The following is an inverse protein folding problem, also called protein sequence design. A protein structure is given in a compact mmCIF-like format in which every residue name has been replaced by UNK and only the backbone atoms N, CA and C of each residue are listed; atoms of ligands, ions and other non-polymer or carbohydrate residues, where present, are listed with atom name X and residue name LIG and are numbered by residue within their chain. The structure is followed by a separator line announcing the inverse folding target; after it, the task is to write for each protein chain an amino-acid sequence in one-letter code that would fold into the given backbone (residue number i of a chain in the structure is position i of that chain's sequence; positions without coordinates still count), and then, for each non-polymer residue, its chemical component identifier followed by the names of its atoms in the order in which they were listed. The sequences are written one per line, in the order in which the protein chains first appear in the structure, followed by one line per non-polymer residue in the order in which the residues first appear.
data_IF_559841776118
#
_entry.id   IF_559841776118
#
_cell.length_a   1.000
_cell.length_b   1.000
_cell.length_c   1.000
_cell.angle_alpha   90.00
_cell.angle_beta   90.00
_cell.angle_gamma   90.00
#
_symmetry.space_group_name_H-M   'P 1'
#
loop_
_entity.id
_entity.type
_entity.pdbx_description
1 polymer ?
#
# COMPACT_ATOMS: atom_id res chain seq x y z
N UNK A 1 -28.27 12.74 -7.05
CA UNK A 1 -26.79 13.11 -7.03
C UNK A 1 -25.93 12.69 -7.14
N UNK A 2 -25.13 11.67 -7.95
CA UNK A 2 -24.08 10.19 -7.42
C UNK A 2 -23.31 11.11 -8.49
N UNK A 3 -21.73 11.45 -7.09
CA UNK A 3 -20.55 12.28 -7.61
C UNK A 3 -19.86 10.64 -7.95
N UNK A 4 -19.81 10.51 -8.89
CA UNK A 4 -18.88 9.22 -9.55
C UNK A 4 -17.34 9.97 -9.17
N UNK A 5 -16.49 9.22 -8.30
CA UNK A 5 -15.40 10.01 -7.85
C UNK A 5 -14.52 8.96 -9.16
N UNK A 6 -15.11 8.71 -9.95
CA UNK A 6 -13.88 7.65 -11.09
C UNK A 6 -13.81 8.38 -12.21
N UNK A 7 -13.09 9.40 -11.99
CA UNK A 7 -12.89 10.04 -13.56
C UNK A 7 -12.72 9.46 -14.77
N UNK A 8 -13.50 8.75 -15.52
CA UNK A 8 -13.12 7.76 -16.51
C UNK A 8 -12.58 9.01 -17.54
N UNK A 9 -11.28 8.53 -17.81
CA UNK A 9 -10.67 8.97 -19.16
C UNK A 9 -11.46 8.59 -20.06
N UNK A 10 -12.36 9.32 -20.96
CA UNK A 10 -12.99 8.95 -21.88
C UNK A 10 -12.29 9.10 -23.30
N UNK A 11 -12.54 7.62 -23.75
CA UNK A 11 -11.57 7.21 -25.10
C UNK A 11 -10.58 7.61 -26.24
N UNK A 12 -9.95 6.76 -25.70
CA UNK A 12 -8.69 6.84 -26.87
C UNK A 12 -9.22 6.06 -28.44
N UNK A 13 -10.50 6.28 -28.58
CA UNK A 13 -11.38 6.23 -29.99
C UNK A 13 -11.63 7.01 -30.98
N UNK A 14 -12.04 6.45 -31.98
CA UNK A 14 -11.84 7.60 -33.52
C UNK A 14 -13.15 8.45 -33.11
N UNK A 15 -14.37 8.54 -32.39
CA UNK A 15 -15.43 8.82 -32.26
C UNK A 15 -15.31 10.35 -31.38
N UNK A 16 -14.01 11.03 -31.37
CA UNK A 16 -14.05 12.23 -30.47
C UNK A 16 -14.33 13.51 -30.98
N UNK A 17 -15.04 14.29 -30.09
CA UNK A 17 -15.29 15.33 -30.78
C UNK A 17 -13.58 16.33 -30.71
N UNK A 18 -14.09 17.50 -31.27
CA UNK A 18 -13.09 18.87 -31.01
C UNK A 18 -12.36 18.78 -29.53
N UNK A 19 -13.47 19.38 -28.53
CA UNK A 19 -13.38 19.80 -27.25
C UNK A 19 -13.19 18.79 -26.71
N UNK A 20 -13.16 17.01 -26.71
CA UNK A 20 -12.59 15.95 -25.92
C UNK A 20 -11.04 16.19 -26.51
N UNK A 21 -10.58 16.22 -27.66
CA UNK A 21 -9.37 16.13 -27.93
C UNK A 21 -8.71 17.46 -27.29
N UNK A 22 -9.17 18.65 -27.09
CA UNK A 22 -8.54 19.59 -26.39
C UNK A 22 -8.47 19.31 -25.21
N UNK A 23 -9.47 18.78 -24.12
CA UNK A 23 -9.24 18.38 -22.99
C UNK A 23 -7.83 17.20 -22.94
N UNK A 24 -8.35 16.20 -23.57
CA UNK A 24 -6.86 15.22 -23.48
C UNK A 24 -5.70 15.64 -23.70
N UNK A 25 -5.09 16.55 -24.59
CA UNK A 25 -3.87 17.53 -24.94
C UNK A 25 -3.87 18.44 -23.32
N UNK A 26 -4.89 18.64 -23.14
CA UNK A 26 -4.40 19.85 -21.46
C UNK A 26 -3.94 18.41 -20.58
N UNK A 27 -4.60 17.73 -20.55
CA UNK A 27 -4.41 16.33 -19.50
C UNK A 27 -3.14 15.71 -20.04
N UNK A 28 -2.69 15.66 -21.18
CA UNK A 28 -1.63 15.01 -21.61
C UNK A 28 -0.53 16.13 -20.84
N UNK A 29 -0.64 17.40 -21.61
CA UNK A 29 0.04 18.14 -20.99
C UNK A 29 0.59 18.33 -19.88
N UNK A 30 -0.41 18.43 -18.94
CA UNK A 30 -0.38 18.41 -17.13
C UNK A 30 -0.06 17.32 -16.52
N UNK A 31 0.05 15.68 -17.40
CA UNK A 31 0.47 14.74 -17.05
C UNK A 31 2.23 14.69 -17.22
N UNK A 32 2.54 15.47 -18.21
CA UNK A 32 4.09 15.45 -18.77
C UNK A 32 4.51 16.54 -17.55
N UNK A 33 3.92 17.97 -17.15
CA UNK A 33 4.23 18.38 -16.12
C UNK A 33 4.16 17.79 -14.79
N UNK A 34 3.59 16.83 -14.39
CA UNK A 34 3.46 16.03 -13.19
C UNK A 34 4.45 14.42 -12.97
N UNK A 35 4.79 14.41 -14.56
CA UNK A 35 6.31 13.47 -14.26
C UNK A 35 7.48 14.24 -13.62
N UNK A 36 7.35 15.59 -14.63
CA UNK A 36 8.68 16.59 -14.70
C UNK A 36 8.65 17.25 -12.91
N UNK A 37 7.61 17.47 -12.22
CA UNK A 37 7.59 18.01 -11.23
C UNK A 37 8.62 17.74 -10.01
N UNK A 38 8.93 16.13 -10.02
CA UNK A 38 10.37 15.74 -9.16
C UNK A 38 11.61 16.89 -9.61
N UNK A 39 11.77 17.11 -10.97
CA UNK A 39 13.33 18.12 -11.50
C UNK A 39 12.63 19.84 -10.69
N UNK A 40 11.74 19.94 -10.62
CA UNK A 40 11.54 21.52 -9.96
C UNK A 40 11.52 20.83 -8.40
N UNK A 41 11.43 20.28 -7.54
CA UNK A 41 11.72 20.05 -6.45
C UNK A 41 13.41 19.50 -6.33
N UNK A 42 13.96 19.86 -6.76
CA UNK A 42 15.19 19.42 -7.09
C UNK A 42 15.89 20.73 -6.48
N UNK A 43 15.51 21.53 -6.96
CA UNK A 43 16.03 22.84 -6.93
C UNK A 43 15.94 23.58 -4.95
N UNK A 44 14.74 23.34 -4.78
CA UNK A 44 14.70 23.21 -3.27
C UNK A 44 15.16 22.64 -2.16
N UNK A 45 15.34 21.33 -2.69
CA UNK A 45 16.24 19.96 -2.06
C UNK A 45 17.83 20.19 -2.54
N UNK A 46 18.15 20.82 -3.36
CA UNK A 46 19.81 21.48 -3.19
C UNK A 46 19.80 22.24 -2.61
N UNK A 47 18.97 23.18 -2.57
CA UNK A 47 20.07 24.71 -1.78
C UNK A 47 19.81 23.60 -0.27
N UNK A 48 18.52 23.60 0.30
CA UNK A 48 18.26 22.52 1.82
C UNK A 48 19.64 22.21 2.13
N UNK A 49 20.36 21.17 0.89
CA UNK A 49 21.55 20.19 0.73
C UNK A 49 23.00 20.93 0.92
N UNK A 50 22.96 21.82 0.31
CA UNK A 50 24.03 22.84 0.44
C UNK A 50 24.42 23.66 1.17
N UNK A 51 22.82 23.85 2.03
CA UNK A 51 22.65 24.66 3.06
C UNK A 51 23.54 23.81 4.54
N UNK A 52 23.10 22.58 4.43
CA UNK A 52 23.44 21.57 5.79
C UNK A 52 25.03 21.27 5.74
N UNK A 53 25.01 21.03 4.05
CA UNK A 53 26.79 20.07 4.12
C UNK A 53 27.61 20.97 3.32
N UNK A 54 27.30 21.91 2.52
CA UNK A 54 28.35 22.73 2.25
C UNK A 54 27.77 23.58 0.51
N UNK A 55 28.45 24.68 0.85
CA UNK A 55 27.71 25.68 -0.70
C UNK A 55 28.45 24.92 -1.46
N UNK A 56 29.87 24.37 -1.60
CA UNK A 56 30.61 23.94 -2.52
C UNK A 56 30.10 22.30 -2.72
N UNK A 57 29.07 21.90 -2.76
CA UNK A 57 29.02 20.27 -2.73
C UNK A 57 28.13 20.25 -4.18
N UNK A 58 28.70 19.58 -5.10
CA UNK A 58 28.00 18.89 -5.90
C UNK A 58 26.50 18.63 -6.14
N UNK A 59 25.35 18.82 -7.52
CA UNK A 59 23.97 18.80 -7.26
C UNK A 59 23.61 17.25 -6.78
N UNK A 60 22.72 17.35 -5.96
CA UNK A 60 21.96 15.42 -5.71
C UNK A 60 21.64 14.69 -7.12
N UNK A 61 21.43 15.60 -8.03
CA UNK A 61 21.31 15.07 -9.43
C UNK A 61 23.13 14.46 -9.69
N UNK A 62 23.41 14.89 -9.84
CA UNK A 62 24.98 14.55 -10.20
C UNK A 62 25.66 13.85 -9.07
N UNK A 63 25.43 13.92 -7.81
CA UNK A 63 25.55 12.57 -6.94
C UNK A 63 24.74 10.99 -7.37
N UNK A 64 23.59 11.05 -7.59
CA UNK A 64 22.23 9.81 -8.17
C UNK A 64 23.38 9.27 -8.94
N UNK A 65 23.91 9.70 -10.11
CA UNK A 65 24.33 9.31 -11.31
C UNK A 65 25.79 8.29 -10.92
N UNK A 66 26.42 8.51 -9.48
CA UNK A 66 27.46 8.11 -9.32
C UNK A 66 27.62 6.95 -7.51
N UNK A 67 26.03 6.66 -7.70
CA UNK A 67 26.03 5.93 -6.62
C UNK A 67 26.38 4.28 -7.21
N UNK A 68 27.35 3.48 -6.16
CA UNK A 68 28.19 2.70 -6.24
C UNK A 68 27.14 1.73 -6.25
N UNK A 69 26.04 1.49 -5.20
CA UNK A 69 24.68 0.49 -4.88
C UNK A 69 23.37 1.23 -4.57
N UNK A 70 22.42 0.88 -4.66
CA UNK A 70 21.08 1.29 -5.05
C UNK A 70 20.30 0.26 -4.74
N UNK A 71 20.19 -0.13 -3.19
CA UNK A 71 19.27 -1.35 -2.63
C UNK A 71 17.43 -1.01 -2.56
N UNK A 72 16.66 -1.85 -3.47
CA UNK A 72 15.51 -1.00 -3.64
C UNK A 72 14.81 -2.22 -2.75
N UNK A 73 14.14 -2.02 -1.58
CA UNK A 73 12.92 -2.90 -1.09
C UNK A 73 11.75 -2.73 -1.90
N UNK A 74 11.63 -3.94 -2.55
CA UNK A 74 10.58 -4.74 -3.09
C UNK A 74 11.00 -5.50 -4.14
N UNK A 75 9.42 -6.42 -4.84
CA UNK A 75 10.15 -7.52 -5.21
C UNK A 75 10.22 -6.70 -6.95
N UNK A 76 11.13 -7.38 -7.81
CA UNK A 76 11.44 -6.80 -9.11
C UNK A 76 10.42 -7.00 -10.09
N UNK A 77 9.74 -8.33 -9.80
CA UNK A 77 8.64 -9.28 -10.73
C UNK A 77 7.28 -8.40 -10.76
N UNK A 78 7.12 -7.23 -9.57
CA UNK A 78 6.58 -6.79 -9.09
C UNK A 78 6.29 -5.35 -9.77
N UNK A 79 7.65 -5.03 -10.09
CA UNK A 79 7.91 -3.38 -10.56
C UNK A 79 7.69 -3.34 -11.93
N UNK A 80 7.57 -2.09 -12.19
CA UNK A 80 7.24 -1.64 -14.27
C UNK A 80 8.66 -2.51 -14.58
N UNK A 81 8.33 -2.92 -16.08
CA UNK A 81 9.45 -3.36 -16.64
C UNK A 81 10.52 -2.58 -17.52
N UNK A 82 11.83 -2.45 -16.79
CA UNK A 82 12.69 -1.03 -17.32
C UNK A 82 13.68 -1.40 -17.20
N UNK A 83 14.95 -1.37 -17.86
CA UNK A 83 16.05 -1.51 -17.97
C UNK A 83 16.52 -0.75 -16.61
N UNK A 84 17.54 -1.74 -16.06
CA UNK A 84 17.80 -1.20 -14.44
C UNK A 84 19.57 -1.55 -14.56
N UNK A 85 20.50 -0.26 -14.11
CA UNK A 85 22.18 -0.48 -13.97
C UNK A 85 22.38 -1.66 -12.91
N UNK A 86 23.50 -2.11 -13.34
CA UNK A 86 24.07 -3.22 -12.32
C UNK A 86 24.10 -2.95 -11.13
N UNK A 87 24.03 -1.72 -10.47
CA UNK A 87 24.42 -1.07 -9.40
C UNK A 87 22.89 -1.46 -8.70
N UNK A 88 21.72 -1.42 -9.38
CA UNK A 88 20.63 -1.69 -8.61
C UNK A 88 20.18 -2.73 -8.13
N UNK A 89 19.94 -3.33 -7.11
CA UNK A 89 19.72 -4.45 -6.32
C UNK A 89 18.48 -4.38 -5.49
N UNK A 90 17.26 -5.56 -5.72
CA UNK A 90 16.32 -5.23 -5.38
C UNK A 90 16.27 -6.38 -4.26
N UNK A 91 16.65 -6.22 -2.88
CA UNK A 91 16.56 -6.55 -1.54
C UNK A 91 15.35 -7.58 -1.13
N UNK A 92 14.24 -7.45 -1.29
CA UNK A 92 13.07 -8.57 -1.24
C UNK A 92 12.68 -7.51 0.47
N UNK A 93 11.69 -7.93 0.95
CA UNK A 93 11.17 -7.30 1.82
C UNK A 93 11.97 -6.97 3.52
N UNK A 94 12.96 -6.19 3.29
CA UNK A 94 14.22 -5.82 4.17
C UNK A 94 12.95 -5.99 6.06
N UNK A 95 13.41 -7.03 6.83
CA UNK A 95 12.92 -7.15 7.97
C UNK A 95 11.86 -8.42 8.29
N UNK A 96 12.46 -9.59 7.50
CA UNK A 96 11.75 -10.86 7.39
C UNK A 96 13.04 -11.54 8.30
N UNK A 97 12.61 -11.88 9.57
CA UNK A 97 13.02 -13.29 10.05
C UNK A 97 14.33 -12.40 11.11
N UNK A 98 13.98 -12.64 12.24
CA UNK A 98 15.19 -12.79 13.73
C UNK A 98 15.80 -13.99 13.16
N UNK A 99 16.93 -14.00 12.87
CA UNK A 99 18.12 -15.55 12.87
C UNK A 99 18.16 -16.15 14.16
N UNK A 100 17.75 -17.09 14.67
CA UNK A 100 18.33 -17.20 15.74
C UNK A 100 19.67 -18.29 15.62
N UNK A 101 20.71 -18.30 16.35
CA UNK A 101 21.78 -18.78 16.32
C UNK A 101 21.89 -19.52 17.56
N UNK A 102 21.76 -21.68 17.46
CA UNK A 102 21.89 -22.63 18.16
C UNK A 102 22.45 -23.46 17.21
N UNK A 103 23.41 -23.91 18.26
CA UNK A 103 24.53 -25.40 17.64
C UNK A 103 25.12 -25.43 16.33
N UNK A 104 25.36 -24.11 16.40
CA UNK A 104 26.31 -23.72 14.88
C UNK A 104 25.84 -23.31 13.56
N UNK A 105 24.38 -23.56 13.51
CA UNK A 105 23.70 -22.93 12.18
C UNK A 105 22.34 -22.04 12.84
N UNK A 106 22.63 -21.34 11.67
CA UNK A 106 21.24 -20.06 11.04
C UNK A 106 20.29 -20.80 11.11
N UNK A 107 19.24 -20.56 11.75
CA UNK A 107 17.87 -21.26 11.42
C UNK A 107 16.84 -20.01 11.82
N UNK A 108 15.82 -19.87 10.69
CA UNK A 108 14.94 -18.88 10.78
C UNK A 108 14.06 -19.11 11.80
N UNK A 109 13.83 -18.22 13.08
CA UNK A 109 13.18 -18.17 14.13
C UNK A 109 11.91 -18.45 13.46
N UNK A 110 10.87 -19.11 13.61
CA UNK A 110 9.54 -18.89 13.85
C UNK A 110 9.48 -18.05 15.14
N UNK A 111 9.17 -17.18 14.28
CA UNK A 111 8.39 -16.39 16.31
C UNK A 111 7.23 -16.99 16.07
N UNK A 112 6.56 -17.81 17.40
CA UNK A 112 5.68 -18.20 17.54
C UNK A 112 4.67 -16.73 17.96
N UNK A 113 4.01 -16.50 16.94
CA UNK A 113 2.68 -15.21 17.48
C UNK A 113 1.79 -15.55 18.21
N UNK A 114 1.96 -15.58 19.52
CA UNK A 114 0.79 -15.74 20.59
C UNK A 114 -0.37 -14.15 19.66
N UNK A 115 -1.14 -14.95 19.15
CA UNK A 115 -2.44 -13.82 19.38
C UNK A 115 -3.26 -13.56 20.61
N UNK A 116 -3.61 -12.33 21.00
CA UNK A 116 -4.81 -12.46 21.98
C UNK A 116 -5.93 -13.48 21.52
N UNK A 117 -6.19 -13.71 22.80
CA UNK A 117 -7.31 -14.85 23.09
C UNK A 117 -8.15 -14.89 22.16
N UNK A 118 -9.03 -13.45 22.26
CA UNK A 118 -9.92 -12.88 21.25
C UNK A 118 -10.32 -13.15 19.91
N UNK A 119 -8.95 -13.34 19.43
CA UNK A 119 -8.37 -13.50 18.51
C UNK A 119 -8.00 -14.83 17.92
N UNK A 120 -7.22 -15.81 18.77
CA UNK A 120 -7.37 -17.28 18.41
C UNK A 120 -8.54 -17.41 18.69
N UNK A 121 -9.74 -17.40 19.61
CA UNK A 121 -11.04 -17.74 19.91
C UNK A 121 -11.66 -17.43 18.48
N UNK A 122 -11.35 -16.41 17.59
CA UNK A 122 -11.93 -16.15 16.13
C UNK A 122 -11.44 -16.71 15.26
N UNK A 123 -10.40 -16.96 15.08
CA UNK A 123 -9.45 -18.11 14.03
C UNK A 123 -9.93 -19.26 13.87
N UNK A 124 -9.84 -19.85 15.61
CA UNK A 124 -10.69 -21.39 15.52
C UNK A 124 -12.05 -21.80 14.91
N UNK A 125 -12.72 -20.89 14.99
CA UNK A 125 -14.35 -21.37 14.68
C UNK A 125 -14.00 -21.62 13.15
N UNK A 126 -14.83 -22.35 12.67
CA UNK A 126 -14.60 -23.48 11.24
C UNK A 126 -15.31 -21.84 10.61
N UNK A 127 -14.74 -22.01 9.41
CA UNK A 127 -15.39 -21.48 8.19
C UNK A 127 -14.60 -21.61 7.34
N UNK A 128 -15.49 -21.55 5.90
CA UNK A 128 -14.76 -21.58 4.84
C UNK A 128 -13.56 -21.38 4.01
N UNK A 129 -13.36 -19.78 4.68
CA UNK A 129 -11.79 -19.28 4.75
C UNK A 129 -12.14 -17.93 5.86
N UNK A 130 -10.63 -17.60 5.44
CA UNK A 130 -10.34 -15.96 6.74
C UNK A 130 -10.24 -14.85 5.51
N UNK A 131 -10.69 -13.44 5.54
CA UNK A 131 -10.72 -12.35 4.81
C UNK A 131 -10.36 -11.16 5.57
N UNK A 132 -9.11 -10.83 5.37
CA UNK A 132 -8.90 -9.32 5.98
C UNK A 132 -9.11 -8.53 5.67
N UNK A 133 -9.49 -7.12 6.14
CA UNK A 133 -9.74 -6.32 5.45
C UNK A 133 -9.49 -5.48 6.04
N UNK A 134 -8.38 -4.25 5.44
CA UNK A 134 -7.48 -2.96 5.97
C UNK A 134 -7.46 -2.15 4.48
N UNK A 135 -7.65 -0.58 5.16
CA UNK A 135 -7.57 0.40 3.99
C UNK A 135 -5.90 0.82 4.22
N UNK A 136 -4.91 0.21 5.20
CA UNK A 136 -4.36 0.92 5.96
C UNK A 136 -4.30 2.16 6.61
N UNK A 137 -3.02 2.95 7.07
CA UNK A 137 -2.23 3.84 8.24
C UNK A 137 -3.13 5.52 7.87
N UNK A 138 -2.96 5.12 6.11
CA UNK A 138 -3.18 6.76 5.40
C UNK A 138 -4.70 7.08 5.68
N UNK A 139 -5.45 6.52 5.36
CA UNK A 139 -7.30 6.63 5.55
C UNK A 139 -7.63 6.67 6.86
N UNK A 140 -7.46 7.51 7.07
CA UNK A 140 -8.75 7.88 8.47
C UNK A 140 -9.91 6.94 8.37
N UNK A 141 -9.63 6.16 9.08
CA UNK A 141 -11.31 5.10 8.89
C UNK A 141 -12.55 5.86 9.77
N UNK A 142 -12.13 6.96 10.52
CA UNK A 142 -12.76 7.59 11.35
C UNK A 142 -14.59 8.60 10.47
N UNK A 143 -13.07 9.02 9.17
CA UNK A 143 -14.11 9.85 8.76
C UNK A 143 -14.60 8.97 7.19
N UNK A 144 -14.87 7.94 7.32
CA UNK A 144 -15.34 7.22 6.64
C UNK A 144 -16.81 7.77 5.99
N UNK A 145 -17.28 8.01 5.11
CA UNK A 145 -18.35 7.89 4.93
C UNK A 145 -19.61 6.93 5.30
N UNK A 146 -20.58 7.41 5.49
CA UNK A 146 -21.53 6.31 5.57
C UNK A 146 -21.97 5.62 4.55
N UNK A 147 -22.15 5.85 3.70
CA UNK A 147 -22.41 5.42 2.50
C UNK A 147 -21.62 4.43 2.19
N UNK A 148 -19.99 4.67 2.20
CA UNK A 148 -19.38 3.64 2.15
C UNK A 148 -18.97 2.70 3.13
N UNK A 149 -19.26 2.79 4.60
CA UNK A 149 -19.37 1.69 5.61
C UNK A 149 -20.60 1.18 5.10
N UNK A 150 -21.77 1.30 4.75
CA UNK A 150 -23.32 0.91 4.85
C UNK A 150 -22.84 -0.48 3.11
N UNK A 151 -21.87 0.28 2.28
CA UNK A 151 -21.62 -0.65 1.32
C UNK A 151 -20.77 -1.92 1.54
N UNK A 152 -20.01 -1.42 2.53
CA UNK A 152 -19.21 -2.43 2.81
C UNK A 152 -19.73 -3.34 3.63
N UNK A 153 -20.28 -3.04 5.01
CA UNK A 153 -21.09 -3.85 5.59
C UNK A 153 -22.26 -5.02 4.84
N UNK A 154 -22.88 -4.36 3.89
CA UNK A 154 -23.77 -4.48 2.66
C UNK A 154 -23.31 -6.44 1.90
N UNK A 155 -21.71 -5.68 1.57
CA UNK A 155 -21.14 -6.35 0.78
C UNK A 155 -20.39 -7.61 1.56
N UNK A 156 -19.83 -7.33 3.13
CA UNK A 156 -19.88 -8.67 4.20
C UNK A 156 -20.85 -10.09 4.90
N UNK A 157 -22.45 -8.76 4.66
CA UNK A 157 -23.26 -10.05 4.71
C UNK A 157 -23.43 -10.92 3.52
N UNK A 158 -23.20 -10.95 2.72
CA UNK A 158 -23.44 -11.72 1.34
C UNK A 158 -22.46 -12.83 1.68
N UNK A 159 -21.34 -12.67 2.35
CA UNK A 159 -19.71 -13.75 2.71
C UNK A 159 -20.48 -14.20 3.72
N UNK A 160 -20.76 -14.40 4.75
CA UNK A 160 -21.92 -15.61 5.71
C UNK A 160 -20.64 -16.56 5.89
N UNK A 161 -20.39 -17.56 4.36
CA UNK A 161 -19.50 -18.25 4.75
C UNK A 161 -18.12 -18.15 5.52
N UNK A 162 -17.92 -16.75 5.08
CA UNK A 162 -16.50 -16.29 5.69
C UNK A 162 -16.26 -15.47 6.99
N UNK A 163 -15.06 -16.07 7.93
CA UNK A 163 -14.48 -15.24 9.04
C UNK A 163 -14.11 -13.57 8.47
N UNK A 164 -14.32 -13.04 8.35
CA UNK A 164 -13.64 -11.65 8.04
C UNK A 164 -13.56 -10.68 9.39
N UNK A 165 -12.13 -10.46 9.17
CA UNK A 165 -11.39 -9.47 10.46
C UNK A 165 -11.08 -8.07 9.57
N UNK A 166 -12.14 -6.95 9.83
CA UNK A 166 -11.79 -5.93 9.33
C UNK A 166 -10.96 -4.79 10.53
N UNK A 167 -10.25 -4.25 9.88
CA UNK A 167 -9.30 -3.26 10.56
C UNK A 167 -9.85 -1.91 10.33
N UNK A 168 -10.83 -1.74 11.87
CA UNK A 168 -11.30 -0.60 11.81
C UNK A 168 -11.46 0.57 13.02
N UNK A 169 -11.15 1.50 13.19
CA UNK A 169 -11.06 2.54 14.52
C UNK A 169 -12.42 3.00 15.18
N UNK A 170 -13.08 3.32 14.20
CA UNK A 170 -14.36 4.22 14.12
C UNK A 170 -15.47 2.62 14.81
N UNK A 171 -16.36 3.19 15.49
CA UNK A 171 -17.67 2.18 15.64
C UNK A 171 -18.73 2.19 14.24
N UNK A 172 -18.59 0.60 13.98
CA UNK A 172 -19.76 0.03 13.05
C UNK A 172 -20.75 -0.23 13.39
N UNK A 173 -22.09 0.51 13.80
CA UNK A 173 -23.22 0.10 14.72
C UNK A 173 -23.56 -1.56 13.86
N UNK A 174 -24.02 -1.07 12.18
CA UNK A 174 -24.23 -1.87 11.43
C UNK A 174 -23.41 -3.31 11.26
N UNK A 175 -22.27 -3.25 11.34
CA UNK A 175 -21.40 -4.50 11.22
C UNK A 175 -21.61 -5.36 12.56
N UNK A 176 -21.69 -4.84 13.83
CA UNK A 176 -21.92 -5.27 15.14
C UNK A 176 -23.06 -6.53 15.01
N UNK A 177 -24.06 -6.32 13.87
CA UNK A 177 -25.10 -7.40 13.66
C UNK A 177 -25.04 -8.48 12.98
N UNK A 178 -23.44 -8.94 12.50
CA UNK A 178 -22.79 -9.59 11.32
C UNK A 178 -21.80 -10.59 12.43
N UNK A 179 -22.30 -11.58 12.69
CA UNK A 179 -21.49 -12.31 13.80
C UNK A 179 -19.95 -13.04 12.78
N UNK A 180 -19.80 -13.31 11.83
CA UNK A 180 -18.74 -13.49 10.88
C UNK A 180 -17.67 -12.55 10.59
N UNK A 181 -17.83 -10.57 10.93
CA UNK A 181 -17.69 -10.11 11.17
C UNK A 181 -16.91 -9.16 12.38
N UNK A 182 -15.75 -9.28 12.43
CA UNK A 182 -15.14 -8.90 14.00
C UNK A 182 -14.18 -7.66 13.19
N UNK A 183 -14.64 -6.50 13.87
CA UNK A 183 -14.31 -5.09 14.10
C UNK A 183 -12.74 -5.11 15.04
N UNK A 184 -11.80 -4.83 14.25
CA UNK A 184 -10.27 -5.02 15.38
C UNK A 184 -10.15 -3.52 15.69
N UNK A 185 -9.38 -2.47 16.23
CA UNK A 185 -8.47 -1.47 15.67
C UNK A 185 -7.06 -1.70 15.60
N UNK A 186 -6.53 -3.46 15.78
CA UNK A 186 -5.36 -3.55 14.89
C UNK A 186 -5.35 -4.98 14.89
N UNK A 187 -4.52 -4.89 13.90
CA UNK A 187 -4.29 -6.39 13.38
C UNK A 187 -2.79 -6.74 12.85
N UNK A 188 -2.39 -7.91 13.49
CA UNK A 188 -1.04 -8.56 13.09
C UNK A 188 -0.86 -8.91 11.51
N UNK A 189 -1.25 -8.37 10.59
CA UNK A 189 -1.41 -8.76 9.41
C UNK A 189 -0.45 -9.74 8.56
N UNK A 190 0.65 -9.68 8.79
CA UNK A 190 1.70 -10.59 8.51
C UNK A 190 1.65 -12.09 9.25
N UNK A 191 1.67 -11.91 9.99
CA UNK A 191 1.39 -13.21 11.30
C UNK A 191 0.12 -14.08 10.73
N UNK A 192 -0.59 -13.39 11.06
CA UNK A 192 -2.36 -13.70 9.94
C UNK A 192 -1.93 -14.74 8.54
N UNK A 193 -1.24 -13.80 7.72
CA UNK A 193 -0.98 -14.63 6.54
C UNK A 193 -0.18 -15.47 6.42
N UNK A 194 1.07 -15.30 7.26
CA UNK A 194 1.67 -17.01 7.94
C UNK A 194 0.97 -18.08 8.01
N UNK A 195 0.00 -18.13 8.39
CA UNK A 195 -0.46 -19.34 9.15
C UNK A 195 -1.66 -19.56 8.12
N UNK A 196 -2.18 -19.15 7.27
CA UNK A 196 -3.13 -19.46 6.51
C UNK A 196 -2.94 -19.98 5.18
N UNK A 197 -1.46 -19.47 4.91
CA UNK A 197 -0.47 -20.77 3.73
C UNK A 197 -0.42 -22.23 4.18
#
# INVERSE_FOLDING_TARGET
MQTDFFIYAPLAGFTQTFFDRVFNLLWHLSLLDFVNLPQNLLHDENEYYRNVVGQNEPDLWDLSKNVPALLINGERMLDFPRPLPIHISFSGELGLKKYSFENDKYFLAAKKVDFDENLQAILQKPSKGLIVFSLGTVSNTTNMPQQMISSFVGAFAKLSDYTILWRMEGKVDEAISLKHVHLLKWLPQKDIMSKTS
#
